data_IF_123171746199
#
_entry.id   IF_123171746199
#
_cell.length_a   1.000
_cell.length_b   1.000
_cell.length_c   1.000
_cell.angle_alpha   90.00
_cell.angle_beta   90.00
_cell.angle_gamma   90.00
#
_symmetry.space_group_name_H-M   'P 1'
#
loop_
_entity.id
_entity.type
_entity.pdbx_description
1 polymer ?
#
# COMPACT_ATOMS: atom_id res chain seq x y z
N UNK A 1 -8.86 36.76 12.54
CA UNK A 1 -9.36 35.96 14.15
C UNK A 1 -10.15 35.11 12.55
N UNK A 2 -10.93 35.26 12.04
CA UNK A 2 -12.12 34.13 11.89
C UNK A 2 -11.19 33.14 10.87
N UNK A 3 -10.20 33.03 10.03
CA UNK A 3 -8.86 32.11 9.67
C UNK A 3 -8.60 31.08 10.46
N UNK A 4 -8.30 31.68 11.73
CA UNK A 4 -7.74 30.45 12.40
C UNK A 4 -8.95 29.57 13.07
N UNK A 5 -9.70 30.18 13.73
CA UNK A 5 -11.30 29.78 14.46
C UNK A 5 -11.68 28.37 13.35
N UNK A 6 -11.26 28.86 11.98
CA UNK A 6 -12.07 28.08 10.72
C UNK A 6 -10.80 26.81 10.56
N UNK A 7 -9.65 26.71 11.11
CA UNK A 7 -8.04 25.74 10.80
C UNK A 7 -8.29 24.77 12.30
N UNK A 8 -9.10 25.64 13.12
CA UNK A 8 -8.97 24.87 14.57
C UNK A 8 -10.26 23.68 14.66
N UNK A 9 -11.66 24.49 14.04
CA UNK A 9 -12.65 23.62 14.00
C UNK A 9 -12.52 22.56 13.02
N UNK A 10 -11.96 22.53 11.73
CA UNK A 10 -11.17 21.68 11.12
C UNK A 10 -10.38 20.19 11.61
N UNK A 11 -9.75 20.85 12.25
CA UNK A 11 -8.78 20.10 13.46
C UNK A 11 -9.71 19.24 14.49
N UNK A 12 -10.42 19.80 14.90
CA UNK A 12 -11.28 19.38 15.99
C UNK A 12 -12.31 18.14 15.10
N UNK A 13 -12.79 18.78 14.36
CA UNK A 13 -14.06 17.78 13.24
C UNK A 13 -12.87 16.62 12.86
N UNK A 14 -11.52 16.36 12.23
CA UNK A 14 -10.89 15.38 11.85
C UNK A 14 -10.71 14.41 13.23
N UNK A 15 -9.88 15.24 14.50
CA UNK A 15 -9.95 14.76 15.33
C UNK A 15 -11.10 13.50 16.29
N UNK A 16 -12.18 14.16 15.86
CA UNK A 16 -13.18 13.81 16.23
C UNK A 16 -13.96 12.16 15.39
N UNK A 17 -13.73 12.54 14.09
CA UNK A 17 -13.87 11.47 13.32
C UNK A 17 -12.92 10.53 13.15
N UNK A 18 -11.60 11.01 13.50
CA UNK A 18 -10.27 9.14 13.57
C UNK A 18 -10.78 8.87 15.25
N UNK A 19 -11.19 9.48 16.38
CA UNK A 19 -11.88 9.16 17.53
C UNK A 19 -12.69 8.33 17.23
N UNK A 20 -13.70 8.64 16.31
CA UNK A 20 -15.12 7.84 16.04
C UNK A 20 -14.63 6.74 15.36
N UNK A 21 -14.03 6.59 14.10
CA UNK A 21 -13.81 5.75 13.44
C UNK A 21 -12.87 4.34 14.24
N UNK A 22 -11.71 5.09 15.44
CA UNK A 22 -11.24 3.82 16.24
C UNK A 22 -12.23 3.67 17.44
N UNK A 23 -12.98 4.06 17.66
CA UNK A 23 -13.49 3.69 18.89
C UNK A 23 -14.53 2.55 17.98
N UNK A 24 -15.19 2.29 16.76
CA UNK A 24 -16.01 1.81 15.96
C UNK A 24 -15.30 0.42 15.65
N UNK A 25 -13.70 0.33 15.55
CA UNK A 25 -12.48 -0.96 14.73
C UNK A 25 -12.34 -1.47 16.40
N UNK A 26 -12.65 -0.65 17.69
CA UNK A 26 -11.71 -0.84 18.89
C UNK A 26 -13.05 -1.47 19.78
N UNK A 27 -14.19 -1.37 19.73
CA UNK A 27 -15.01 -1.11 20.45
C UNK A 27 -15.43 -2.83 21.01
N UNK A 28 -15.55 -3.22 20.36
CA UNK A 28 -16.10 -4.92 20.79
C UNK A 28 -14.49 -5.64 21.28
N UNK A 29 -13.48 -5.18 21.18
CA UNK A 29 -12.34 -5.62 21.94
C UNK A 29 -11.42 -5.25 23.07
N UNK A 30 -12.38 -3.74 23.06
CA UNK A 30 -11.52 -2.62 24.00
C UNK A 30 -11.03 -3.01 25.33
N UNK A 31 -11.83 -4.12 25.66
CA UNK A 31 -11.51 -4.87 27.36
C UNK A 31 -9.57 -5.13 27.14
N UNK A 32 -10.22 -6.21 25.62
CA UNK A 32 -9.07 -7.32 25.98
C UNK A 32 -7.85 -6.43 25.60
N UNK A 33 -7.77 -5.38 24.63
CA UNK A 33 -6.66 -4.63 23.87
C UNK A 33 -6.57 -4.30 25.16
N UNK A 34 -7.08 -3.23 26.03
CA UNK A 34 -6.99 -2.53 27.57
C UNK A 34 -5.80 -3.28 28.45
N UNK A 35 -6.84 -4.65 28.71
CA UNK A 35 -5.78 -5.67 29.47
C UNK A 35 -4.69 -5.77 29.30
N UNK A 36 -4.41 -6.15 28.01
CA UNK A 36 -3.39 -6.71 26.62
C UNK A 36 -2.32 -5.51 26.94
N UNK A 37 -2.84 -4.25 26.92
CA UNK A 37 -1.74 -2.97 27.12
C UNK A 37 -1.25 -2.58 28.21
N UNK A 38 -1.88 -2.83 29.65
CA UNK A 38 -1.81 -2.71 30.76
C UNK A 38 -0.44 -3.65 31.26
N UNK A 39 -0.40 -4.79 30.79
CA UNK A 39 0.77 -5.89 30.83
C UNK A 39 1.93 -5.74 29.85
N UNK A 40 2.03 -4.70 29.02
CA UNK A 40 2.66 -4.71 28.46
C UNK A 40 4.02 -3.71 28.83
N UNK A 41 4.83 -3.93 29.05
CA UNK A 41 5.88 -2.87 29.70
C UNK A 41 6.13 -1.29 28.74
N UNK A 42 6.30 -0.09 29.27
CA UNK A 42 6.10 0.82 28.16
C UNK A 42 7.40 0.95 27.41
N UNK A 43 8.28 0.02 27.92
CA UNK A 43 9.85 0.34 26.97
C UNK A 43 9.04 -0.50 24.93
N UNK A 44 8.66 -1.72 25.69
CA UNK A 44 8.21 -2.42 24.60
C UNK A 44 7.02 -1.79 23.34
N UNK A 45 5.95 -1.02 24.37
CA UNK A 45 4.83 -0.10 23.49
C UNK A 45 5.94 0.77 22.67
N UNK A 46 6.95 1.72 23.48
CA UNK A 46 7.67 2.83 22.62
C UNK A 46 8.51 2.26 21.35
N UNK A 47 8.95 0.78 21.00
CA UNK A 47 9.89 0.09 20.65
C UNK A 47 8.64 0.01 19.55
N UNK A 48 7.52 -0.72 19.57
CA UNK A 48 6.56 -1.04 18.55
C UNK A 48 5.86 0.12 17.75
N UNK A 49 5.75 1.44 18.70
CA UNK A 49 5.38 2.63 17.89
C UNK A 49 6.50 3.42 17.12
N UNK A 50 7.78 3.00 17.64
CA UNK A 50 8.98 3.31 16.74
C UNK A 50 9.22 2.65 15.47
N UNK A 51 8.91 1.21 15.73
CA UNK A 51 9.10 0.33 14.30
C UNK A 51 8.30 0.69 13.06
N UNK A 52 6.59 0.84 13.85
CA UNK A 52 5.27 1.17 13.00
C UNK A 52 5.77 2.72 12.46
N UNK A 53 6.43 3.80 13.27
CA UNK A 53 6.51 5.10 12.53
C UNK A 53 7.68 5.01 11.58
N UNK A 54 8.92 4.06 11.49
CA UNK A 54 9.72 3.39 10.52
C UNK A 54 9.37 2.83 9.00
N UNK A 55 8.36 2.27 9.25
CA UNK A 55 7.64 2.00 7.96
C UNK A 55 7.00 3.25 7.30
N UNK A 56 6.65 3.83 7.86
CA UNK A 56 5.98 5.56 6.95
C UNK A 56 7.42 5.95 6.43
N UNK A 57 8.17 6.43 7.38
CA UNK A 57 9.76 6.84 7.09
C UNK A 57 10.41 6.48 5.53
N UNK A 58 10.34 4.91 5.81
CA UNK A 58 10.69 4.04 4.69
C UNK A 58 9.84 4.37 3.51
N UNK A 59 8.80 4.64 3.32
CA UNK A 59 7.54 4.68 2.77
C UNK A 59 7.77 6.15 1.96
N UNK A 60 8.21 7.23 2.84
CA UNK A 60 8.28 8.58 2.58
C UNK A 60 9.52 8.56 1.67
N UNK A 61 10.93 7.79 2.34
CA UNK A 61 12.03 8.02 1.44
C UNK A 61 11.63 7.45 0.07
N UNK A 62 11.00 6.14 -0.23
CA UNK A 62 11.08 5.91 -2.10
C UNK A 62 9.81 6.48 -2.24
N UNK A 63 8.96 7.41 -1.75
CA UNK A 63 8.49 8.11 -2.69
C UNK A 63 9.17 9.27 -2.69
N UNK A 64 9.58 9.90 -2.35
CA UNK A 64 11.05 11.12 -2.30
C UNK A 64 12.08 10.56 -3.51
N UNK A 65 12.56 9.52 -3.27
CA UNK A 65 13.96 9.03 -4.57
C UNK A 65 12.68 9.10 -5.99
N UNK A 66 11.57 8.65 -6.00
CA UNK A 66 11.14 8.49 -7.20
C UNK A 66 10.09 10.13 -7.40
N UNK A 67 10.07 11.03 -6.92
CA UNK A 67 9.52 12.35 -6.96
C UNK A 67 11.21 12.84 -7.77
N UNK A 68 12.39 12.40 -7.21
CA UNK A 68 13.36 13.37 -7.28
C UNK A 68 13.82 13.31 -8.83
N UNK A 69 13.53 12.09 -9.93
CA UNK A 69 13.68 11.64 -10.51
C UNK A 69 12.80 12.93 -11.56
N UNK A 70 12.16 13.35 -11.50
CA UNK A 70 10.98 14.37 -11.70
C UNK A 70 11.14 16.20 -11.55
N UNK A 71 11.54 15.97 -10.30
CA UNK A 71 11.62 17.44 -9.61
C UNK A 71 12.99 16.88 -8.27
N UNK A 72 14.40 17.36 -8.93
CA UNK A 72 15.63 17.20 -7.56
C UNK A 72 15.45 18.05 -6.29
N UNK A 73 14.63 18.78 -6.49
CA UNK A 73 14.83 19.81 -5.08
C UNK A 73 13.49 19.03 -4.47
N UNK A 74 12.86 18.12 -4.66
CA UNK A 74 11.77 17.38 -3.43
C UNK A 74 12.81 17.26 -2.79
N UNK A 75 11.94 17.92 -1.43
CA UNK A 75 12.54 17.26 0.11
C UNK A 75 11.92 15.86 0.65
N UNK A 76 12.97 15.80 1.82
CA UNK A 76 12.70 14.15 2.24
C UNK A 76 10.91 14.63 3.11
N UNK A 77 11.54 15.64 3.78
CA UNK A 77 10.19 15.99 4.56
C UNK A 77 8.77 15.69 4.11
N UNK A 78 8.85 16.20 3.20
CA UNK A 78 7.87 16.23 1.67
C UNK A 78 7.03 15.21 1.38
N UNK A 79 8.18 13.81 1.00
CA UNK A 79 8.09 12.51 0.87
C UNK A 79 7.43 11.63 2.30
N UNK A 80 8.15 12.08 3.31
CA UNK A 80 7.23 11.13 4.45
C UNK A 80 6.31 12.09 4.87
N UNK A 81 6.07 12.91 4.91
CA UNK A 81 3.89 13.94 4.74
C UNK A 81 3.52 13.20 4.24
N UNK A 82 4.13 13.13 2.36
CA UNK A 82 3.03 12.36 1.74
C UNK A 82 2.33 11.33 2.06
N UNK A 83 3.97 10.30 2.55
CA UNK A 83 3.27 8.69 2.71
C UNK A 83 3.14 8.58 4.44
N UNK A 84 2.66 9.60 5.42
CA UNK A 84 2.19 9.51 6.57
C UNK A 84 0.25 9.85 5.98
N UNK A 85 0.63 10.97 5.79
CA UNK A 85 -0.89 11.25 5.03
C UNK A 85 -1.80 10.31 4.43
N UNK A 86 -1.46 9.65 3.45
CA UNK A 86 -1.79 8.72 2.42
C UNK A 86 -2.12 7.86 3.26
N UNK A 87 -1.45 7.07 4.07
CA UNK A 87 -1.49 5.70 4.90
C UNK A 87 -2.45 6.20 5.82
N UNK A 88 -2.41 7.19 6.69
CA UNK A 88 -3.42 7.78 7.36
C UNK A 88 -4.90 7.62 6.62
N UNK A 89 -5.01 8.15 5.49
CA UNK A 89 -6.18 8.36 4.91
C UNK A 89 -6.72 6.98 3.94
N UNK A 90 -5.85 6.09 3.81
CA UNK A 90 -6.20 4.67 3.40
C UNK A 90 -6.65 4.07 4.35
N UNK A 91 -6.14 3.91 5.77
CA UNK A 91 -6.67 3.94 6.94
C UNK A 91 -8.15 3.99 7.44
N UNK A 92 -8.52 5.23 6.90
CA UNK A 92 -9.50 6.07 7.67
C UNK A 92 -10.42 6.25 6.43
N UNK A 93 -10.45 5.82 5.00
CA UNK A 93 -11.47 6.19 4.33
C UNK A 93 -10.89 4.86 3.18
N UNK A 94 -11.00 5.06 1.45
CA UNK A 94 -10.91 4.65 0.40
C UNK A 94 -9.41 4.76 0.14
N UNK A 95 -8.71 3.80 -0.08
CA UNK A 95 -7.61 4.17 -1.58
C UNK A 95 -7.61 4.78 -2.23
N UNK A 96 -8.71 5.14 -2.80
CA UNK A 96 -9.00 6.19 -4.17
C UNK A 96 -8.76 7.53 -3.35
N UNK A 97 -9.10 7.72 -1.94
CA UNK A 97 -9.33 8.98 -1.52
C UNK A 97 -7.68 9.15 -1.31
N UNK A 98 -6.94 8.56 -0.56
CA UNK A 98 -5.57 8.41 0.03
C UNK A 98 -4.56 8.70 -1.27
N UNK A 99 -4.91 7.92 -2.96
CA UNK A 99 -4.25 8.33 -4.12
C UNK A 99 -4.54 9.73 -4.29
N UNK A 100 -5.93 10.49 -4.20
CA UNK A 100 -5.96 12.24 -4.34
C UNK A 100 -5.33 12.45 -3.74
N UNK A 101 -5.20 12.66 -2.36
CA UNK A 101 -4.37 13.33 -1.38
C UNK A 101 -3.15 13.40 -2.00
N UNK A 102 -2.33 12.34 -2.12
CA UNK A 102 -1.07 12.25 -2.51
C UNK A 102 -0.61 13.29 -4.13
N UNK A 103 -2.11 12.97 -4.76
CA UNK A 103 -1.42 13.69 -6.12
C UNK A 103 -1.65 15.34 -6.01
N UNK A 104 -3.17 15.65 -5.01
CA UNK A 104 -2.93 17.17 -4.52
C UNK A 104 -1.74 17.65 -3.60
N UNK A 105 -0.54 16.84 -2.60
CA UNK A 105 0.35 16.87 -2.39
C UNK A 105 1.36 17.28 -3.69
N UNK A 106 1.60 16.36 -4.27
CA UNK A 106 2.88 16.39 -5.10
C UNK A 106 1.84 17.65 -6.33
N UNK A 107 1.36 18.01 -6.98
CA UNK A 107 0.77 19.50 -7.01
C UNK A 107 1.51 20.40 -6.33
N UNK A 108 1.34 20.36 -5.10
CA UNK A 108 1.68 21.76 -4.55
C UNK A 108 3.25 21.85 -4.34
N UNK A 109 3.67 20.32 -4.72
CA UNK A 109 5.41 20.70 -4.67
C UNK A 109 5.66 20.57 -6.23
N UNK A 110 4.89 21.45 -6.95
CA UNK A 110 5.24 21.38 -8.76
C UNK A 110 5.84 20.12 -9.80
N UNK A 111 4.76 19.34 -9.08
CA UNK A 111 4.92 17.64 -9.66
C UNK A 111 3.61 18.09 -10.26
N UNK A 112 3.64 17.84 -11.74
CA UNK A 112 2.56 17.75 -12.84
C UNK A 112 1.83 16.55 -12.18
N UNK A 113 -0.01 16.31 -13.17
CA UNK A 113 -0.75 15.60 -12.49
C UNK A 113 -0.53 14.38 -13.59
N UNK A 114 0.62 14.12 -14.51
CA UNK A 114 0.88 12.93 -15.43
C UNK A 114 1.77 12.17 -14.65
N UNK A 115 3.42 13.28 -14.22
CA UNK A 115 4.56 12.57 -12.99
C UNK A 115 3.99 12.34 -11.75
N UNK A 116 2.53 13.15 -11.56
CA UNK A 116 2.28 12.31 -10.39
C UNK A 116 1.60 10.81 -10.26
N UNK A 117 0.69 10.66 -11.36
CA UNK A 117 0.18 9.40 -11.60
C UNK A 117 1.47 8.39 -12.05
N UNK A 118 2.79 8.68 -13.01
CA UNK A 118 3.63 7.91 -13.06
C UNK A 118 4.41 7.72 -11.98
N UNK A 119 4.43 8.33 -10.96
CA UNK A 119 4.98 8.02 -9.27
C UNK A 119 4.54 7.27 -8.57
N UNK A 120 2.66 7.31 -8.76
CA UNK A 120 2.50 6.20 -7.87
C UNK A 120 1.90 5.13 -8.76
N UNK A 121 1.68 4.93 -10.24
CA UNK A 121 2.13 3.61 -10.79
C UNK A 121 3.64 2.84 -10.38
N UNK A 122 4.71 3.55 -10.92
CA UNK A 122 5.86 2.97 -10.00
C UNK A 122 6.14 2.69 -8.65
N UNK A 123 5.39 3.39 -8.11
CA UNK A 123 6.05 3.37 -6.54
C UNK A 123 4.72 1.91 -6.25
N UNK A 124 3.71 1.89 -7.23
CA UNK A 124 2.69 0.29 -6.65
C UNK A 124 3.09 -0.85 -7.35
N UNK A 125 3.70 -0.51 -8.59
CA UNK A 125 4.48 -1.73 -9.17
C UNK A 125 5.68 -2.59 -8.29
N UNK A 126 6.49 -1.35 -7.74
CA UNK A 126 7.85 -1.66 -7.16
C UNK A 126 7.38 -2.21 -5.58
N UNK A 127 6.33 -1.88 -5.17
CA UNK A 127 5.66 -2.31 -3.94
C UNK A 127 5.17 -3.70 -4.18
N UNK A 128 4.33 -3.70 -5.37
CA UNK A 128 3.71 -5.08 -5.44
C UNK A 128 5.10 -6.37 -5.63
N UNK A 129 6.36 -5.86 -6.89
CA UNK A 129 6.72 -6.96 -7.01
C UNK A 129 7.63 -7.32 -5.71
N UNK A 130 8.14 -6.22 -4.78
CA UNK A 130 8.38 -6.75 -3.44
C UNK A 130 7.76 -7.77 -2.45
N UNK A 131 6.64 -7.39 -3.02
CA UNK A 131 5.48 -8.08 -1.93
C UNK A 131 4.97 -9.30 -2.47
N UNK A 132 4.78 -9.86 -3.58
CA UNK A 132 5.68 -11.04 -4.66
C UNK A 132 6.41 -11.80 -3.91
N UNK A 133 7.95 -11.06 -4.35
CA UNK A 133 8.70 -12.03 -3.83
C UNK A 133 8.84 -12.66 -2.22
N UNK A 134 8.72 -11.65 -1.27
CA UNK A 134 8.66 -11.82 -0.03
C UNK A 134 7.46 -12.72 -0.04
N UNK A 135 6.54 -12.69 -0.45
CA UNK A 135 4.89 -13.55 -0.02
C UNK A 135 5.45 -15.15 -0.67
N UNK A 136 6.11 -15.02 -2.20
CA UNK A 136 6.76 -16.50 -2.23
C UNK A 136 7.76 -17.42 -1.55
N UNK A 137 8.69 -16.30 -0.84
CA UNK A 137 9.56 -16.80 -0.19
C UNK A 137 9.17 -17.19 1.39
N UNK A 138 7.56 -16.62 1.45
CA UNK A 138 7.03 -16.78 2.74
C UNK A 138 6.28 -18.05 2.82
N UNK A 139 5.77 -18.33 1.41
CA UNK A 139 4.86 -19.64 1.26
C UNK A 139 5.95 -20.87 1.35
N UNK A 140 7.01 -20.29 0.55
CA UNK A 140 7.85 -21.31 0.29
C UNK A 140 8.55 -22.29 1.47
N UNK A 141 8.86 -21.27 2.40
CA UNK A 141 9.60 -21.62 3.70
C UNK A 141 8.44 -22.04 4.76
N UNK A 142 7.56 -22.30 4.40
CA UNK A 142 5.93 -22.57 5.21
C UNK A 142 5.88 -23.83 4.80
N UNK A 143 5.42 -23.99 3.36
CA UNK A 143 4.52 -25.01 2.69
C UNK A 143 4.54 -26.13 3.48
N UNK A 144 5.17 -26.69 3.57
CA UNK A 144 5.65 -28.00 4.75
C UNK A 144 4.77 -28.15 5.84
N UNK A 145 4.58 -26.75 6.42
CA UNK A 145 4.10 -26.47 7.66
C UNK A 145 3.21 -26.40 7.76
N UNK A 146 2.77 -25.09 7.01
CA UNK A 146 1.10 -23.87 6.98
C UNK A 146 -0.19 -24.66 6.27
N UNK A 147 0.66 -25.38 4.86
CA UNK A 147 -0.64 -26.36 4.12
C UNK A 147 -1.11 -27.53 4.99
N UNK A 148 -0.32 -28.24 5.09
CA UNK A 148 -0.88 -29.33 5.94
C UNK A 148 -1.88 -29.00 7.27
N UNK A 149 -1.37 -27.97 8.16
CA UNK A 149 -1.99 -27.55 9.29
C UNK A 149 -3.88 -26.48 8.78
N UNK A 150 -3.46 -26.06 7.59
CA UNK A 150 -4.85 -25.69 7.11
C UNK A 150 -5.00 -25.52 5.44
N UNK A 151 -5.43 -26.38 5.46
CA UNK A 151 -5.51 -27.15 4.01
C UNK A 151 -6.74 -26.26 3.32
N UNK A 152 -8.27 -25.62 4.20
CA UNK A 152 -8.73 -25.29 3.14
C UNK A 152 -8.18 -23.66 2.90
N UNK A 153 -7.80 -23.44 4.22
CA UNK A 153 -7.28 -21.70 4.01
C UNK A 153 -6.35 -21.47 3.30
N UNK A 154 -5.19 -22.94 3.21
CA UNK A 154 -4.21 -22.59 1.30
C UNK A 154 -4.67 -22.40 0.64
N UNK A 155 -5.95 -22.70 0.07
CA UNK A 155 -6.34 -22.41 -1.51
C UNK A 155 -6.82 -21.06 -1.01
N UNK A 156 -7.23 -20.36 -0.02
CA UNK A 156 -7.60 -19.20 -0.67
C UNK A 156 -6.48 -18.54 -0.39
N UNK A 157 -5.42 -18.67 0.38
CA UNK A 157 -3.63 -18.30 0.34
C UNK A 157 -3.54 -18.21 -1.15
N UNK A 158 -3.24 -19.34 -1.69
CA UNK A 158 -2.86 -19.14 -3.23
C UNK A 158 -3.98 -18.77 -4.39
N UNK A 159 -5.34 -18.66 -4.10
CA UNK A 159 -6.03 -17.29 -4.57
C UNK A 159 -5.67 -15.88 -4.68
N UNK A 160 -5.41 -15.89 -3.55
CA UNK A 160 -4.91 -14.50 -2.89
C UNK A 160 -3.83 -14.31 -3.41
N UNK A 161 -3.00 -15.18 -3.84
CA UNK A 161 -1.18 -15.11 -4.63
C UNK A 161 -1.54 -14.54 -5.95
N UNK A 162 -2.65 -15.55 -6.71
CA UNK A 162 -3.32 -15.52 -7.80
C UNK A 162 -3.65 -14.19 -8.59
N UNK A 163 -4.60 -13.61 -7.81
CA UNK A 163 -5.33 -12.39 -7.53
C UNK A 163 -4.82 -11.14 -7.43
N UNK A 164 -3.09 -11.39 -6.85
CA UNK A 164 -2.57 -10.25 -6.30
C UNK A 164 -1.08 -10.34 -7.54
N UNK A 165 -0.87 -11.25 -7.78
CA UNK A 165 -0.24 -10.97 -9.22
C UNK A 165 -0.89 -10.43 -10.46
N UNK A 166 -2.31 -10.80 -11.10
CA UNK A 166 -2.98 -10.60 -11.75
C UNK A 166 -3.09 -8.80 -12.45
N UNK A 167 -3.59 -7.79 -11.13
CA UNK A 167 -2.98 -6.25 -11.45
C UNK A 167 -1.54 -6.00 -12.04
N UNK A 168 -0.62 -6.76 -11.14
CA UNK A 168 1.33 -6.62 -11.67
C UNK A 168 0.89 -6.90 -13.65
N UNK A 169 0.40 -8.21 -13.56
CA UNK A 169 0.68 -8.40 -14.93
C UNK A 169 -0.17 -7.76 -16.08
N UNK A 170 -1.05 -6.66 -15.59
CA UNK A 170 -1.59 -5.99 -16.39
C UNK A 170 -1.00 -4.78 -16.65
N UNK A 171 -0.34 -4.37 -15.70
CA UNK A 171 0.38 -3.02 -15.50
C UNK A 171 1.94 -3.15 -16.35
N UNK A 172 2.06 -4.55 -16.05
CA UNK A 172 3.86 -5.12 -16.88
C UNK A 172 2.97 -5.07 -18.31
N UNK A 173 1.84 -5.70 -19.16
CA UNK A 173 1.76 -5.87 -19.54
C UNK A 173 1.48 -4.45 -20.50
N UNK A 174 0.83 -3.26 -20.14
CA UNK A 174 0.25 -1.88 -20.51
C UNK A 174 1.88 -1.10 -20.34
N UNK A 175 2.69 -1.48 -19.62
CA UNK A 175 3.86 -1.06 -19.60
C UNK A 175 4.44 -1.59 -20.62
N UNK A 176 4.75 -2.70 -21.10
CA UNK A 176 5.76 -3.39 -22.43
C UNK A 176 5.13 -2.78 -23.35
N UNK A 177 3.69 -2.74 -23.67
CA UNK A 177 2.74 -3.03 -25.33
C UNK A 177 1.65 -1.82 -25.00
N UNK A 178 2.40 -0.50 -25.11
CA UNK A 178 1.41 1.05 -25.22
C UNK A 178 0.08 0.07 -26.04
N UNK A 179 0.59 -0.03 -26.79
CA UNK A 179 -0.84 -0.32 -27.85
C UNK A 179 -2.16 -1.73 -27.80
N UNK A 180 -1.46 -2.21 -26.38
CA UNK A 180 -2.43 -2.65 -25.86
C UNK A 180 -3.49 -2.07 -24.85
N UNK A 181 -3.37 -0.69 -24.65
CA UNK A 181 -4.18 0.50 -24.33
C UNK A 181 -5.16 0.68 -25.60
N UNK A 182 -4.82 1.14 -26.68
CA UNK A 182 -5.86 1.42 -27.49
C UNK A 182 -7.33 0.21 -28.07
N UNK A 183 -6.41 -0.88 -28.17
CA UNK A 183 -7.06 -2.04 -27.59
C UNK A 183 -8.63 -2.03 -26.68
N UNK A 184 -7.66 -1.83 -25.00
CA UNK A 184 -8.77 -1.87 -24.08
C UNK A 184 -9.77 -0.57 -24.27
N UNK A 185 -9.05 0.01 -24.76
CA UNK A 185 -9.73 1.34 -25.21
C UNK A 185 -11.47 1.30 -25.83
N UNK A 186 -10.84 0.99 -26.95
CA UNK A 186 -12.04 0.18 -27.93
C UNK A 186 -12.61 -0.74 -27.07
N UNK A 187 -12.41 -1.80 -26.86
CA UNK A 187 -12.93 -2.54 -26.05
C UNK A 187 -13.85 -2.30 -25.04
N UNK A 188 -13.69 -1.13 -24.17
CA UNK A 188 -14.39 -0.73 -23.15
C UNK A 188 -15.22 0.09 -23.67
N UNK A 189 -15.22 0.95 -24.56
CA UNK A 189 -15.82 1.47 -25.32
C UNK A 189 -17.35 0.98 -25.95
N UNK A 190 -16.96 -0.48 -26.62
CA UNK A 190 -17.62 -1.13 -27.18
C UNK A 190 -18.79 -1.88 -26.37
N UNK A 191 -18.18 -2.19 -24.95
CA UNK A 191 -18.59 -2.75 -23.87
C UNK A 191 -20.05 -1.61 -23.31
N UNK A 192 -19.64 -0.99 -23.36
CA UNK A 192 -20.34 0.48 -22.47
C UNK A 192 -21.99 0.44 -23.63
N UNK A 193 -21.26 0.50 -25.12
CA UNK A 193 -22.35 0.70 -25.78
C UNK A 193 -23.64 -0.61 -25.82
N UNK A 194 -22.43 -1.96 -25.90
CA UNK A 194 -23.65 -2.66 -25.81
C UNK A 194 -24.27 -3.26 -25.09
N UNK A 195 -24.04 -2.61 -23.38
CA UNK A 195 -24.54 -3.24 -21.94
C UNK A 195 -25.32 -2.12 -21.87
N UNK A 196 -25.59 -1.10 -22.69
CA UNK A 196 -25.90 0.74 -22.35
C UNK A 196 -25.52 0.99 -20.68
N UNK A 197 -24.55 1.11 -20.37
CA UNK A 197 -24.17 1.63 -19.21
C UNK A 197 -24.66 2.64 -18.90
N UNK A 198 -24.46 3.61 -17.53
CA UNK A 198 -24.84 5.00 -17.14
C UNK A 198 -23.74 5.54 -17.17
N UNK A 199 -22.96 5.23 -18.10
CA UNK A 199 -21.20 6.05 -17.86
C UNK A 199 -20.99 6.45 -19.04
N UNK A 200 -20.64 7.91 -18.88
CA UNK A 200 -20.26 9.01 -20.58
C UNK A 200 -18.63 7.80 -20.86
N UNK A 201 -18.90 6.95 -21.69
CA UNK A 201 -17.93 7.05 -22.85
C UNK A 201 -16.75 8.14 -23.21
N UNK A 202 -17.22 8.87 -23.60
CA UNK A 202 -15.99 10.13 -23.90
C UNK A 202 -15.40 10.20 -22.07
N UNK A 203 -15.75 10.60 -21.00
CA UNK A 203 -15.22 10.91 -20.07
C UNK A 203 -14.21 9.28 -19.76
N UNK A 204 -14.70 8.31 -19.80
CA UNK A 204 -13.86 7.03 -19.96
C UNK A 204 -12.42 6.81 -20.59
N UNK A 205 -12.87 6.89 -21.48
CA UNK A 205 -12.08 7.20 -23.04
C UNK A 205 -10.95 7.89 -22.21
N UNK A 206 -10.92 9.17 -21.67
CA UNK A 206 -10.25 10.41 -21.74
C UNK A 206 -9.60 9.92 -20.64
N UNK A 207 -9.99 9.09 -19.35
CA UNK A 207 -9.83 8.85 -18.35
C UNK A 207 -8.21 7.53 -18.43
N UNK A 208 -8.54 6.77 -19.44
CA UNK A 208 -8.04 5.47 -20.21
C UNK A 208 -6.95 6.65 -20.71
N UNK A 209 -6.92 7.16 -21.45
CA UNK A 209 -6.08 7.77 -22.22
C UNK A 209 -5.05 8.60 -21.25
N UNK A 210 -5.22 9.66 -20.26
CA UNK A 210 -4.41 10.18 -19.41
C UNK A 210 -3.91 8.92 -18.31
N UNK A 211 -4.40 7.81 -18.03
CA UNK A 211 -3.76 6.83 -17.40
C UNK A 211 -2.76 6.15 -18.13
N UNK A 212 -2.79 6.13 -19.78
CA UNK A 212 -1.45 5.46 -21.07
C UNK A 212 -0.61 6.67 -20.58
N UNK A 213 -0.70 7.93 -20.98
CA UNK A 213 -0.32 9.06 -20.97
C UNK A 213 1.09 8.72 -19.69
N UNK A 214 0.45 8.50 -18.75
CA UNK A 214 1.17 8.23 -17.20
C UNK A 214 2.24 7.23 -17.72
N UNK A 215 1.86 6.02 -18.00
CA UNK A 215 2.60 5.02 -17.83
C UNK A 215 3.61 5.30 -19.07
N UNK A 216 3.51 6.01 -20.08
CA UNK A 216 4.34 6.40 -21.30
C UNK A 216 5.44 7.10 -20.37
N UNK A 217 5.11 8.11 -19.69
CA UNK A 217 6.11 8.88 -18.78
C UNK A 217 6.48 8.48 -17.62
N UNK A 218 6.08 6.84 -17.53
CA UNK A 218 6.59 6.84 -16.21
C UNK A 218 7.66 5.98 -16.82
N UNK A 219 7.16 5.10 -18.08
CA UNK A 219 8.81 3.98 -19.04
C UNK A 219 9.69 5.42 -19.16
N UNK A 220 9.33 6.27 -19.89
CA UNK A 220 10.69 7.45 -20.53
C UNK A 220 11.65 7.34 -18.99
N UNK A 221 10.60 7.82 -17.72
CA UNK A 221 11.63 8.15 -16.42
C UNK A 221 12.41 7.27 -15.86
N UNK A 222 11.79 5.99 -15.82
CA UNK A 222 12.27 4.90 -15.01
C UNK A 222 12.89 4.19 -15.64
N UNK A 223 12.77 3.21 -16.79
CA UNK A 223 13.48 2.32 -17.33
C UNK A 223 14.40 2.36 -17.70
N UNK A 224 15.56 3.32 -17.64
CA UNK A 224 16.97 3.87 -17.65
C UNK A 224 17.70 3.93 -16.64
N UNK A 225 16.94 4.05 -15.54
CA UNK A 225 17.32 3.99 -14.35
C UNK A 225 16.90 3.02 -13.68
N UNK A 226 17.75 1.89 -13.80
CA UNK A 226 17.81 0.52 -13.04
C UNK A 226 17.78 0.83 -11.27
N UNK A 227 19.16 2.00 -11.03
CA UNK A 227 19.50 1.83 -9.61
C UNK A 227 18.47 3.33 -9.23
N UNK A 228 17.47 3.78 -9.38
CA UNK A 228 16.43 4.38 -8.72
C UNK A 228 15.31 2.96 -8.44
N UNK A 229 14.78 2.47 -9.51
CA UNK A 229 14.31 0.85 -9.24
C UNK A 229 14.22 -0.02 -7.93
N UNK A 230 16.01 -0.24 -7.99
CA UNK A 230 16.12 -0.99 -7.08
C UNK A 230 16.45 -0.23 -6.00
N UNK A 231 16.63 0.65 -5.68
CA UNK A 231 16.56 1.40 -4.37
C UNK A 231 15.29 1.41 -3.85
N UNK A 232 14.11 1.81 -4.67
CA UNK A 232 12.85 1.66 -4.02
C UNK A 232 12.57 0.19 -3.46
N UNK A 233 12.12 -0.81 -4.91
CA UNK A 233 12.55 -2.00 -3.95
C UNK A 233 12.72 -2.57 -3.39
N UNK A 234 14.27 -2.16 -2.76
CA UNK A 234 15.16 -2.34 -1.70
C UNK A 234 14.21 -1.95 -0.05
N UNK A 235 13.94 -0.27 -0.28
CA UNK A 235 12.99 0.08 0.41
C UNK A 235 11.93 -0.56 0.72
N UNK A 236 11.10 -0.49 -0.02
CA UNK A 236 9.86 -1.88 -0.31
C UNK A 236 10.03 -3.23 0.60
N UNK A 237 10.53 -3.39 0.18
CA UNK A 237 11.46 -5.13 0.59
C UNK A 237 11.45 -4.72 2.26
N UNK A 238 12.12 -3.97 2.93
CA UNK A 238 12.73 -3.47 4.21
C UNK A 238 11.34 -3.13 4.67
N UNK A 239 10.46 -2.02 4.47
CA UNK A 239 9.32 -1.68 4.98
C UNK A 239 8.28 -3.11 5.35
N UNK A 240 8.19 -3.88 4.17
CA UNK A 240 7.71 -5.20 4.24
C UNK A 240 7.88 -5.69 5.83
N UNK A 241 9.08 -6.29 5.60
CA UNK A 241 9.56 -7.32 6.28
C UNK A 241 9.36 -6.63 8.09
N UNK A 242 9.31 -5.34 8.18
CA UNK A 242 9.15 -4.93 9.42
C UNK A 242 7.60 -5.30 9.58
N UNK A 243 7.09 -4.83 8.74
CA UNK A 243 5.90 -4.92 8.62
C UNK A 243 4.80 -6.08 9.25
N UNK A 244 5.67 -7.21 8.88
CA UNK A 244 5.54 -8.56 8.78
C UNK A 244 5.86 -9.26 10.05
N UNK A 245 6.86 -8.60 10.37
CA UNK A 245 7.74 -8.99 11.28
C UNK A 245 6.84 -8.64 12.81
N UNK A 246 5.87 -7.39 12.63
CA UNK A 246 5.14 -6.94 14.17
C UNK A 246 4.44 -8.05 14.90
N UNK A 247 4.06 -9.11 14.33
CA UNK A 247 3.18 -10.83 15.23
C UNK A 247 4.08 -10.66 16.06
N UNK A 248 5.36 -11.00 15.31
CA UNK A 248 6.37 -11.74 16.13
C UNK A 248 6.93 -11.02 17.24
N UNK A 249 7.26 -9.34 16.84
CA UNK A 249 7.65 -8.51 17.95
C UNK A 249 6.73 -8.45 18.84
N UNK A 250 5.15 -8.45 18.55
CA UNK A 250 4.35 -8.40 20.07
C UNK A 250 4.15 -9.84 20.58
N UNK A 251 4.24 -11.04 20.08
CA UNK A 251 4.59 -12.50 20.54
C UNK A 251 5.59 -12.48 21.42
N UNK A 252 6.75 -11.96 20.91
CA UNK A 252 7.84 -11.61 22.15
C UNK A 252 8.02 -10.72 23.24
N UNK A 253 7.25 -9.67 22.99
CA UNK A 253 6.87 -8.62 24.01
C UNK A 253 6.09 -8.92 25.08
N UNK A 254 4.98 -9.73 24.30
CA UNK A 254 3.97 -10.95 25.36
C UNK A 254 4.32 -12.18 26.35
N UNK A 255 5.67 -11.93 26.05
CA UNK A 255 6.89 -13.15 26.98
C UNK A 255 5.87 -14.59 26.42
N UNK A 256 5.58 -14.67 24.84
CA UNK A 256 4.73 -15.86 24.66
C UNK A 256 6.46 -16.77 24.36
N UNK A 257 6.57 -17.82 24.49
CA UNK A 257 7.58 -19.00 24.54
C UNK A 257 8.05 -19.24 23.05
N UNK A 258 8.68 -18.47 22.26
CA UNK A 258 9.07 -18.96 20.67
C UNK A 258 10.09 -19.32 21.04
N UNK A 259 10.37 -20.18 20.24
CA UNK A 259 11.70 -20.91 20.10
C UNK A 259 12.55 -20.66 18.42
N UNK A 260 13.57 -20.25 18.13
CA UNK A 260 14.33 -20.22 17.04
C UNK A 260 13.27 -20.56 15.90
N UNK A 261 13.18 -21.63 15.75
CA UNK A 261 12.90 -22.06 14.78
C UNK A 261 11.32 -21.79 14.25
N UNK A 262 10.23 -20.97 15.09
CA UNK A 262 8.92 -20.22 15.16
C UNK A 262 9.17 -19.17 14.48
N UNK A 263 10.50 -18.22 14.32
CA UNK A 263 10.67 -17.31 13.95
C UNK A 263 9.98 -17.09 12.54
N UNK A 264 10.56 -17.98 11.16
CA UNK A 264 10.03 -17.97 9.94
C UNK A 264 8.69 -18.48 9.68
N UNK A 265 8.19 -19.25 10.58
CA UNK A 265 7.10 -19.38 10.71
C UNK A 265 5.95 -18.18 10.96
N UNK A 266 6.04 -17.62 12.18
CA UNK A 266 5.48 -16.26 12.33
C UNK A 266 5.64 -15.07 11.15
N UNK A 267 6.76 -15.00 11.04
CA UNK A 267 6.88 -13.93 9.24
C UNK A 267 6.11 -14.89 8.20
N UNK A 268 6.15 -15.98 8.14
CA UNK A 268 5.20 -16.39 6.51
C UNK A 268 3.91 -16.88 7.30
N UNK A 269 3.63 -16.83 8.50
CA UNK A 269 2.30 -16.55 8.90
C UNK A 269 1.67 -15.23 8.25
N UNK A 270 2.36 -14.53 8.89
CA UNK A 270 1.54 -13.01 8.54
C UNK A 270 1.11 -12.73 7.04
N UNK A 271 2.13 -13.25 5.94
CA UNK A 271 2.16 -12.93 4.18
C UNK A 271 0.98 -14.06 4.26
N UNK A 272 0.62 -15.11 4.82
CA UNK A 272 -0.33 -16.34 4.22
C UNK A 272 -2.00 -15.39 4.45
N UNK A 273 -1.86 -14.59 5.88
CA UNK A 273 -2.95 -14.03 6.49
C UNK A 273 -3.27 -12.70 5.77
N UNK A 274 -2.04 -12.08 4.91
CA UNK A 274 -2.62 -10.90 4.40
C UNK A 274 -3.19 -11.64 2.66
N UNK A 275 -2.42 -12.79 2.22
CA UNK A 275 -2.72 -13.50 1.30
C UNK A 275 -4.47 -13.46 1.17
N UNK A 276 -4.74 -14.48 2.23
CA UNK A 276 -5.82 -15.15 2.42
C UNK A 276 -7.04 -13.78 2.39
N UNK A 277 -6.61 -12.73 3.38
CA UNK A 277 -7.46 -11.43 3.06
C UNK A 277 -7.50 -10.63 1.89
N UNK A 278 -6.85 -10.77 0.99
CA UNK A 278 -6.41 -10.40 -0.46
C UNK A 278 -7.32 -11.18 -1.79
N UNK A 279 -7.81 -12.77 -1.27
CA UNK A 279 -8.73 -13.54 -1.47
C UNK A 279 -10.49 -12.97 -1.56
N UNK A 280 -11.17 -12.67 -0.26
CA UNK A 280 -11.58 -12.15 0.12
C UNK A 280 -12.41 -10.63 -0.74
N UNK A 281 -13.96 -10.95 -0.99
CA UNK A 281 -14.40 -9.83 -1.78
C UNK A 281 -14.85 -8.29 -1.13
N UNK A 282 -14.10 -8.38 0.40
CA UNK A 282 -13.97 -6.95 1.28
C UNK A 282 -13.56 -5.96 1.10
N UNK A 283 -12.14 -6.04 0.40
CA UNK A 283 -11.47 -5.33 0.23
C UNK A 283 -10.85 -4.78 -0.90
#
# INVERSE_FOLDING_TARGET
>A
MKKWIKQTIKYILLAMFVAGMLYFNIKDHAAEIFDTLQHLQLRYTLGLILLSASVYVIGGIGICVLCRKVNPAYQMKSGISNAMISLFLMNVSASAVAKAAQMLLFKVRNISWEQGCSILVMDQILYQISYMALSACAVFISCDFLIPLFPKESILALSGFAISIFPILIVALLFLWPGVFAGLSKGIGYLIDKLQLPFDKLSIQHALQRFADSLQTANGLYKKDYRVMLRVHLLNTVKLSIRHSLPLLIAFFLQIDLRLQDIPLFFSASFFVDLILSALPVY
#
